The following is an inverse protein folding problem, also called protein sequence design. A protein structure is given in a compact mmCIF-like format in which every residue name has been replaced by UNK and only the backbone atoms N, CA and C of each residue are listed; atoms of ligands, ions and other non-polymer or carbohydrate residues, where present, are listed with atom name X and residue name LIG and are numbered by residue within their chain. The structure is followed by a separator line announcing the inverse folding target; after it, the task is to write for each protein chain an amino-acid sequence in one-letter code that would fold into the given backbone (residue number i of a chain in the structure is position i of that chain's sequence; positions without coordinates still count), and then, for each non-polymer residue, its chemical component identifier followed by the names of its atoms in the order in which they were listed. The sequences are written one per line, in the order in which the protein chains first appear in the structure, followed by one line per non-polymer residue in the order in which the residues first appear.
data_IF_075763497471
#
_entry.id   IF_075763497471
#
_cell.length_a   1.000
_cell.length_b   1.000
_cell.length_c   1.000
_cell.angle_alpha   90.00
_cell.angle_beta   90.00
_cell.angle_gamma   90.00
#
_symmetry.space_group_name_H-M   'P 1'
#
loop_
_entity.id
_entity.type
_entity.pdbx_description
1 polymer ?
#
# COMPACT_ATOMS: atom_id res chain seq x y z
N UNK A 1 44.30 37.63 2.72
CA UNK A 1 44.02 36.09 3.75
C UNK A 1 43.08 37.41 4.82
N UNK A 2 42.04 36.96 5.27
CA UNK A 2 41.51 35.77 5.31
C UNK A 2 40.58 36.00 4.90
N UNK A 3 39.49 34.28 4.06
CA UNK A 3 38.64 34.27 3.50
C UNK A 3 37.78 33.57 5.19
N UNK A 4 36.02 33.68 4.95
CA UNK A 4 35.19 32.84 5.76
C UNK A 4 34.72 31.95 5.02
N UNK A 5 34.66 30.72 5.50
CA UNK A 5 34.42 28.96 4.68
C UNK A 5 33.19 28.74 5.44
N UNK A 6 32.15 28.44 4.59
CA UNK A 6 31.08 27.49 4.75
C UNK A 6 30.92 26.86 6.06
N UNK A 7 29.30 27.48 6.42
CA UNK A 7 28.68 27.05 7.61
C UNK A 7 27.15 27.21 6.92
N UNK A 8 26.72 25.51 6.88
CA UNK A 8 26.67 24.27 7.50
C UNK A 8 25.94 23.06 7.43
N UNK A 9 26.20 22.39 6.34
CA UNK A 9 25.11 21.14 6.10
C UNK A 9 25.13 20.56 7.33
N UNK A 10 23.77 20.59 7.99
CA UNK A 10 23.27 19.73 8.75
C UNK A 10 21.64 19.81 8.24
N UNK A 11 21.22 18.94 7.66
CA UNK A 11 20.41 18.52 8.01
C UNK A 11 19.71 16.36 7.01
N UNK A 12 21.08 16.37 6.43
CA UNK A 12 21.03 14.89 6.20
C UNK A 12 21.65 13.97 6.79
N UNK A 13 22.31 14.07 7.84
CA UNK A 13 23.04 13.23 8.70
C UNK A 13 22.01 12.50 9.93
N UNK A 14 20.76 13.05 10.57
CA UNK A 14 19.74 12.27 11.48
C UNK A 14 18.92 11.08 10.24
N UNK A 15 19.14 11.43 9.05
CA UNK A 15 18.27 9.98 8.91
C UNK A 15 19.46 9.16 8.42
N UNK A 16 20.22 9.16 8.34
CA UNK A 16 21.20 8.14 8.47
C UNK A 16 21.16 7.34 9.84
N UNK A 17 21.55 8.09 11.01
CA UNK A 17 21.63 7.54 12.40
C UNK A 17 20.39 6.68 12.75
N UNK A 18 18.83 7.40 12.71
CA UNK A 18 17.79 6.57 12.81
C UNK A 18 17.84 5.02 11.53
N UNK A 19 18.70 5.04 10.58
CA UNK A 19 18.30 3.84 9.38
C UNK A 19 19.80 2.87 10.10
N UNK A 20 20.89 3.11 10.58
CA UNK A 20 21.56 2.55 11.33
C UNK A 20 21.67 2.01 12.47
N UNK A 21 20.90 2.42 13.56
CA UNK A 21 20.46 2.03 14.55
C UNK A 21 20.08 0.92 14.47
N UNK A 22 18.88 0.79 13.59
CA UNK A 22 18.01 -0.52 13.09
C UNK A 22 18.70 -1.45 12.77
N UNK A 23 19.73 -1.64 12.21
CA UNK A 23 20.62 -2.48 11.76
C UNK A 23 22.01 -3.45 12.04
N UNK A 24 22.43 -3.22 13.84
CA UNK A 24 23.34 -3.18 14.58
C UNK A 24 22.79 -4.29 15.86
N UNK A 25 22.02 -4.45 15.85
CA UNK A 25 21.31 -5.52 16.74
C UNK A 25 20.62 -6.20 16.22
N UNK A 26 21.67 -7.56 15.39
CA UNK A 26 21.09 -9.06 15.39
C UNK A 26 22.35 -9.94 14.83
N UNK A 27 23.31 -10.09 16.04
CA UNK A 27 23.52 -10.72 15.73
C UNK A 27 23.42 -12.37 16.67
N UNK A 28 22.80 -12.77 17.12
CA UNK A 28 22.95 -14.00 17.46
C UNK A 28 21.56 -14.69 17.21
N UNK A 29 21.42 -16.47 16.41
CA UNK A 29 19.87 -16.98 16.76
C UNK A 29 19.66 -17.09 15.57
N UNK A 30 19.76 -18.44 14.84
CA UNK A 30 19.04 -19.01 13.70
C UNK A 30 17.36 -19.13 13.98
N UNK A 31 16.88 -18.51 13.29
CA UNK A 31 15.69 -19.19 12.08
C UNK A 31 14.72 -17.90 11.84
N UNK A 32 14.25 -18.57 10.49
CA UNK A 32 13.34 -17.65 9.46
C UNK A 32 13.40 -15.98 10.01
N UNK A 33 13.74 -15.84 8.57
CA UNK A 33 14.08 -13.91 8.19
C UNK A 33 12.22 -14.06 7.37
N UNK A 34 11.62 -13.79 8.38
CA UNK A 34 10.36 -12.83 8.00
C UNK A 34 10.70 -11.63 7.46
N UNK A 35 10.56 -11.45 6.13
CA UNK A 35 10.82 -10.17 5.31
C UNK A 35 9.64 -9.39 5.86
N UNK A 36 9.39 -8.50 6.81
CA UNK A 36 8.63 -7.58 6.82
C UNK A 36 8.96 -6.61 5.80
N UNK A 37 7.93 -6.44 4.81
CA UNK A 37 7.79 -5.86 3.98
C UNK A 37 7.24 -4.62 4.24
N UNK A 38 7.90 -3.60 3.71
CA UNK A 38 7.29 -1.74 4.22
C UNK A 38 6.37 -1.58 3.91
N UNK A 39 6.14 -1.93 2.55
CA UNK A 39 4.74 -2.42 1.91
C UNK A 39 3.45 -2.52 2.56
N UNK A 40 3.32 -3.26 3.33
CA UNK A 40 2.05 -3.75 4.19
C UNK A 40 1.97 -2.76 5.32
N UNK A 41 2.46 -2.04 5.80
CA UNK A 41 2.28 -1.62 6.77
C UNK A 41 0.99 0.11 6.67
N UNK A 42 0.84 0.43 4.82
CA UNK A 42 -0.06 1.20 4.30
C UNK A 42 -0.82 0.75 3.74
N UNK A 43 -1.80 -0.78 4.54
CA UNK A 43 -2.17 -1.75 3.39
C UNK A 43 -3.66 -2.32 4.56
N UNK A 44 -2.76 -2.19 5.51
CA UNK A 44 -3.31 -2.75 6.94
C UNK A 44 -4.34 -2.19 7.29
N UNK A 45 -4.53 -0.58 7.72
CA UNK A 45 -6.13 0.30 7.96
C UNK A 45 -7.35 -0.34 7.43
N UNK A 46 -7.43 -0.53 6.53
CA UNK A 46 -9.04 -1.10 5.49
C UNK A 46 -9.09 -2.58 5.38
N UNK A 47 -8.31 -3.68 5.59
CA UNK A 47 -8.43 -4.64 5.66
C UNK A 47 -9.94 -5.06 7.01
N UNK A 48 -10.17 -4.35 8.32
CA UNK A 48 -10.83 -4.65 9.09
C UNK A 48 -12.04 -3.51 8.87
N UNK A 49 -12.10 -2.98 7.58
CA UNK A 49 -12.97 -2.16 7.40
C UNK A 49 -14.32 -3.01 6.42
N UNK A 50 -13.46 -3.63 5.35
CA UNK A 50 -14.14 -4.47 4.14
C UNK A 50 -14.11 -6.37 5.05
N UNK A 51 -14.59 -6.36 6.30
CA UNK A 51 -14.43 -7.71 6.45
C UNK A 51 -13.52 -8.84 6.35
N UNK A 52 -12.49 -8.09 6.17
CA UNK A 52 -11.28 -8.90 5.74
C UNK A 52 -10.16 -8.86 6.89
N UNK A 53 -10.58 -9.67 8.42
CA UNK A 53 -10.21 -9.16 9.26
C UNK A 53 -9.05 -10.45 9.26
N UNK A 54 -7.64 -9.95 10.06
CA UNK A 54 -6.84 -10.94 10.32
C UNK A 54 -6.87 -12.54 11.48
N UNK A 55 -6.77 -13.52 10.79
CA UNK A 55 -6.87 -14.72 11.52
C UNK A 55 -5.99 -14.59 13.23
N UNK A 56 -6.84 -13.96 13.99
CA UNK A 56 -6.75 -14.33 15.51
C UNK A 56 -7.66 -13.13 16.16
N UNK A 57 -8.86 -12.62 15.65
CA UNK A 57 -10.04 -11.79 16.79
C UNK A 57 -11.13 -12.39 16.29
N UNK A 58 -12.32 -13.22 17.43
CA UNK A 58 -13.50 -12.86 17.06
C UNK A 58 -14.49 -11.64 16.97
N UNK A 59 -13.88 -11.01 16.12
CA UNK A 59 -14.20 -9.88 16.10
C UNK A 59 -15.96 -9.88 14.61
N UNK A 60 -16.78 -10.15 15.27
CA UNK A 60 -18.35 -10.64 14.29
C UNK A 60 -17.97 -10.00 12.97
N UNK A 61 -18.43 -10.23 11.65
CA UNK A 61 -19.10 -10.12 10.28
C UNK A 61 -20.00 -9.08 11.08
N UNK A 62 -20.77 -8.56 11.70
CA UNK A 62 -21.73 -8.07 12.02
C UNK A 62 -21.10 -6.30 12.07
N UNK A 63 -19.97 -6.41 12.31
CA UNK A 63 -19.79 -4.85 12.18
C UNK A 63 -19.03 -4.41 10.69
N UNK A 64 -18.83 -5.80 9.67
CA UNK A 64 -18.85 -5.20 8.42
C UNK A 64 -19.84 -4.16 7.64
N UNK A 65 -19.37 -3.26 6.65
CA UNK A 65 -20.38 -2.03 6.25
C UNK A 65 -20.87 -3.17 5.22
N UNK A 66 -20.14 -4.07 4.59
CA UNK A 66 -20.38 -4.99 3.24
C UNK A 66 -19.23 -5.87 3.53
N UNK A 67 -20.19 -6.80 3.18
CA UNK A 67 -19.48 -8.56 2.97
C UNK A 67 -18.44 -8.48 2.17
N UNK A 68 -17.05 -8.72 2.09
CA UNK A 68 -16.07 -8.93 1.61
C UNK A 68 -16.67 -9.91 -0.05
N UNK A 69 -16.77 -10.95 0.21
CA UNK A 69 -17.77 -11.73 -0.97
C UNK A 69 -18.69 -10.76 -1.79
N UNK A 70 -19.33 -10.17 -0.92
CA UNK A 70 -20.53 -9.33 -2.03
C UNK A 70 -20.23 -8.71 -3.04
N UNK A 71 -18.67 -7.77 -2.06
CA UNK A 71 -18.16 -6.51 -2.95
C UNK A 71 -17.22 -7.52 -3.75
N UNK A 72 -16.44 -8.56 -3.54
CA UNK A 72 -15.90 -9.43 -4.90
C UNK A 72 -16.63 -10.32 -5.56
N UNK A 73 -17.60 -10.00 -5.57
CA UNK A 73 -18.56 -10.52 -6.53
C UNK A 73 -19.33 -9.37 -7.51
N UNK A 74 -18.97 -8.28 -6.94
CA UNK A 74 -19.25 -6.92 -8.04
C UNK A 74 -18.30 -6.28 -8.69
N UNK A 75 -17.31 -6.47 -8.14
CA UNK A 75 -15.96 -6.20 -8.37
C UNK A 75 -14.94 -7.41 -9.02
N UNK A 76 -14.92 -8.24 -9.21
CA UNK A 76 -14.06 -9.59 -9.48
C UNK A 76 -12.88 -9.03 -10.36
N UNK A 77 -12.58 -7.93 -10.94
CA UNK A 77 -11.38 -7.75 -11.47
C UNK A 77 -10.38 -7.09 -10.62
N UNK A 78 -11.08 -6.12 -9.54
CA UNK A 78 -10.17 -5.08 -8.78
C UNK A 78 -9.57 -5.82 -8.10
N UNK A 79 -8.49 -4.95 -8.64
CA UNK A 79 -6.87 -5.20 -8.13
C UNK A 79 -6.47 -5.41 -6.73
N UNK A 80 -7.56 -5.11 -5.93
CA UNK A 80 -7.54 -4.93 -4.14
C UNK A 80 -7.63 -6.43 -3.71
N UNK A 81 -8.66 -7.50 -4.61
CA UNK A 81 -8.78 -8.68 -4.21
C UNK A 81 -7.31 -9.55 -4.16
N UNK A 82 -6.54 -9.12 -4.95
CA UNK A 82 -4.93 -10.13 -5.12
C UNK A 82 -4.15 -9.05 -4.57
N UNK A 83 -3.53 -7.89 -4.29
CA UNK A 83 -2.92 -7.12 -3.76
C UNK A 83 -2.36 -6.79 -2.58
N UNK A 84 -4.29 -6.95 -2.19
CA UNK A 84 -4.22 -6.15 -0.68
C UNK A 84 -5.24 -6.83 0.19
N UNK A 85 -6.68 -7.38 -0.15
CA UNK A 85 -7.39 -8.39 0.53
C UNK A 85 -6.60 -9.45 1.30
N UNK A 86 -7.29 -9.62 2.19
CA UNK A 86 -6.59 -10.72 2.83
C UNK A 86 -6.77 -12.10 2.30
N UNK A 87 -5.64 -13.20 2.32
CA UNK A 87 -5.58 -14.17 0.90
C UNK A 87 -6.77 -15.37 2.15
N UNK A 88 -7.56 -15.95 1.33
CA UNK A 88 -8.17 -16.99 2.26
C UNK A 88 -7.70 -18.45 2.25
N UNK A 89 -6.76 -18.60 1.09
CA UNK A 89 -6.05 -19.98 0.98
C UNK A 89 -4.09 -19.84 0.88
N UNK A 90 -3.80 -20.88 0.74
CA UNK A 90 -2.15 -20.51 0.02
C UNK A 90 -2.05 -20.55 -1.38
N UNK A 91 -2.85 -20.80 -2.32
CA UNK A 91 -2.53 -20.44 -3.21
C UNK A 91 -2.79 -18.56 -3.52
N UNK A 92 -4.24 -17.96 -2.82
CA UNK A 92 -4.14 -16.79 -2.72
C UNK A 92 -2.86 -15.76 -1.92
N UNK A 93 -2.52 -16.58 -0.96
CA UNK A 93 -1.10 -15.88 -0.40
C UNK A 93 0.15 -16.06 -1.28
N UNK A 94 0.34 -16.97 -2.02
CA UNK A 94 1.29 -17.40 -2.93
C UNK A 94 1.12 -16.23 -3.97
N UNK A 95 0.14 -15.75 -4.67
CA UNK A 95 -0.18 -15.24 -5.44
C UNK A 95 0.34 -13.82 -5.44
N UNK A 96 -0.36 -13.74 -3.63
CA UNK A 96 0.01 -12.03 -3.55
C UNK A 96 1.08 -11.51 -2.96
N UNK A 97 1.91 -12.82 -2.96
CA UNK A 97 3.56 -12.54 -2.17
C UNK A 97 4.35 -12.67 -3.97
N UNK A 98 3.82 -13.05 -4.45
CA UNK A 98 4.86 -13.06 -5.89
C UNK A 98 4.47 -11.68 -6.63
N UNK A 99 3.43 -11.22 -6.56
CA UNK A 99 2.75 -9.98 -7.17
C UNK A 99 3.71 -8.82 -6.26
N UNK A 100 3.46 -8.78 -4.99
CA UNK A 100 4.27 -7.83 -4.13
C UNK A 100 5.56 -7.95 -4.06
N UNK A 101 6.29 -9.05 -4.38
CA UNK A 101 8.07 -9.29 -4.60
C UNK A 101 7.92 -8.87 -6.20
N UNK A 102 7.36 -8.88 -6.79
CA UNK A 102 7.69 -8.33 -8.46
C UNK A 102 7.67 -6.78 -8.29
N UNK A 103 6.38 -6.04 -7.89
CA UNK A 103 6.48 -4.69 -7.66
C UNK A 103 7.51 -4.39 -7.46
N UNK A 104 7.91 -4.68 -5.87
CA UNK A 104 9.12 -4.12 -5.09
C UNK A 104 10.61 -4.31 -6.16
N UNK A 105 10.49 -5.20 -7.03
CA UNK A 105 11.84 -4.90 -7.53
C UNK A 105 11.87 -3.70 -8.78
N UNK A 106 10.24 -4.00 -9.76
CA UNK A 106 10.61 -3.05 -10.62
C UNK A 106 10.58 -1.79 -9.50
N UNK A 107 10.34 -1.70 -8.22
CA UNK A 107 10.50 -0.36 -7.66
C UNK A 107 12.15 0.26 -7.11
N UNK A 108 12.86 -1.13 -7.01
CA UNK A 108 14.09 -1.02 -6.62
C UNK A 108 14.72 -0.62 -7.74
N UNK A 109 14.48 -0.98 -9.29
CA UNK A 109 14.89 -1.20 -10.75
C UNK A 109 14.87 0.49 -10.64
N UNK A 110 13.76 0.95 -10.80
CA UNK A 110 13.08 2.42 -10.71
C UNK A 110 13.61 3.46 -9.74
N UNK A 111 13.99 3.23 -8.66
CA UNK A 111 14.46 4.23 -7.70
C UNK A 111 16.14 4.29 -7.69
N UNK A 112 16.79 2.83 -8.57
CA UNK A 112 18.12 2.88 -8.73
C UNK A 112 18.85 3.55 -10.19
N UNK A 113 17.17 3.93 -10.66
CA UNK A 113 17.50 4.17 -12.06
C UNK A 113 18.18 3.61 -12.69
N UNK A 114 17.51 2.08 -12.52
CA UNK A 114 18.48 0.89 -13.69
C UNK A 114 16.54 0.43 -14.34
N UNK A 115 15.67 0.98 -14.18
CA UNK A 115 14.38 0.67 -14.46
C UNK A 115 14.36 0.85 -16.17
N UNK A 116 13.79 0.32 -17.42
CA UNK A 116 13.49 0.27 -18.47
C UNK A 116 12.61 1.03 -18.48
N UNK A 117 11.90 2.14 -19.81
CA UNK A 117 10.67 2.28 -20.01
C UNK A 117 9.49 1.78 -19.78
N UNK A 118 9.26 0.15 -20.18
CA UNK A 118 8.48 -0.92 -20.18
C UNK A 118 8.20 -1.07 -18.56
N UNK A 119 9.31 -1.06 -17.87
CA UNK A 119 9.11 -1.40 -16.21
C UNK A 119 8.84 -0.18 -15.13
N UNK A 120 9.10 1.04 -15.67
CA UNK A 120 8.44 2.27 -15.15
C UNK A 120 6.95 2.05 -15.11
N UNK A 121 6.54 2.28 -16.59
CA UNK A 121 5.06 1.90 -17.07
C UNK A 121 4.09 0.91 -16.13
N UNK A 122 4.75 -0.29 -16.40
CA UNK A 122 4.09 -1.37 -15.61
C UNK A 122 4.06 -0.91 -14.22
N UNK A 123 4.79 -0.56 -13.50
CA UNK A 123 4.93 -0.23 -12.55
C UNK A 123 3.78 0.27 -11.63
N UNK A 124 4.36 1.90 -12.77
CA UNK A 124 3.19 3.26 -12.19
C UNK A 124 1.58 2.79 -12.71
N UNK A 125 1.39 2.34 -13.53
CA UNK A 125 0.30 1.67 -14.11
C UNK A 125 -0.76 1.08 -13.40
N UNK A 126 0.49 -0.49 -12.36
CA UNK A 126 -0.18 -1.29 -11.55
C UNK A 126 -0.63 -0.08 -10.50
N UNK A 127 -0.01 0.42 -10.12
CA UNK A 127 0.01 1.30 -8.78
C UNK A 127 -0.95 2.34 -9.12
N UNK A 128 -1.36 3.16 -9.76
CA UNK A 128 -2.44 3.75 -10.55
C UNK A 128 -3.59 3.02 -10.51
N UNK A 129 -3.91 2.20 -10.97
CA UNK A 129 -5.01 1.08 -10.93
C UNK A 129 -5.69 0.47 -9.50
N UNK A 130 -4.33 0.22 -8.73
CA UNK A 130 -4.63 -0.23 -7.19
C UNK A 130 -5.77 0.87 -6.64
N UNK A 131 -4.65 2.09 -6.69
CA UNK A 131 -5.70 3.62 -5.84
C UNK A 131 -6.77 3.68 -6.28
N UNK A 132 -7.05 3.58 -7.56
CA UNK A 132 -8.59 3.67 -8.41
C UNK A 132 -9.56 2.79 -7.87
N UNK A 133 -9.39 1.44 -8.02
CA UNK A 133 -9.76 0.23 -7.50
C UNK A 133 -10.40 0.53 -6.36
N UNK A 134 -9.07 0.78 -5.59
CA UNK A 134 -9.55 1.26 -3.76
C UNK A 134 -10.80 2.24 -3.61
N UNK A 135 -10.75 3.50 -4.13
CA UNK A 135 -11.46 4.22 -4.70
C UNK A 135 -13.04 3.75 -5.24
N UNK A 136 -12.89 2.70 -6.51
CA UNK A 136 -14.31 1.97 -7.34
C UNK A 136 -14.86 1.60 -5.24
N UNK A 137 -14.23 0.32 -4.57
CA UNK A 137 -15.23 -0.13 -3.73
C UNK A 137 -15.61 1.00 -2.30
N UNK A 138 -14.42 1.94 -2.28
CA UNK A 138 -15.61 3.14 -1.45
C UNK A 138 -16.63 3.76 -2.20
N UNK A 139 -16.76 4.31 -3.55
CA UNK A 139 -17.98 4.57 -4.11
C UNK A 139 -18.64 3.76 -3.92
N UNK A 140 -18.73 2.34 -4.29
CA UNK A 140 -19.89 1.24 -4.48
C UNK A 140 -20.28 1.00 -3.01
N UNK A 141 -19.99 1.05 -1.88
CA UNK A 141 -20.28 0.70 -0.82
C UNK A 141 -21.21 2.48 -0.22
N UNK A 142 -20.76 3.42 -0.96
CA UNK A 142 -21.49 4.70 -0.53
C UNK A 142 -23.15 4.82 -1.36
N UNK A 143 -22.95 3.93 -2.96
CA UNK A 143 -23.58 4.66 -3.81
C UNK A 143 -24.75 3.58 -3.65
N UNK A 144 -24.48 2.52 -3.48
CA UNK A 144 -25.54 0.64 -3.65
C UNK A 144 -25.88 0.33 -2.02
N UNK A 145 -24.89 1.02 -1.00
CA UNK A 145 -24.91 -0.06 0.44
C UNK A 145 -25.63 1.32 1.50
N UNK A 146 -26.08 2.49 1.03
CA UNK A 146 -26.31 3.78 2.14
C UNK A 146 -26.70 2.98 3.40
N UNK A 147 -28.10 2.20 3.22
CA UNK A 147 -28.49 2.05 4.55
C UNK A 147 -27.83 1.17 5.45
N UNK A 148 -26.49 0.85 4.78
CA UNK A 148 -26.10 -0.13 6.07
C UNK A 148 -24.85 0.62 6.40
N UNK A 149 -24.63 2.40 6.27
CA UNK A 149 -23.71 3.20 6.51
C UNK A 149 -24.37 3.57 7.84
N UNK A 150 -24.10 3.33 9.03
CA UNK A 150 -24.29 4.46 10.12
C UNK A 150 -23.05 5.71 9.54
N UNK A 151 -23.21 7.00 10.45
CA UNK A 151 -22.17 7.91 10.77
C UNK A 151 -20.77 7.89 10.63
N UNK A 152 -20.44 7.08 11.47
CA UNK A 152 -19.57 6.21 12.27
C UNK A 152 -18.27 6.24 9.92
N UNK A 153 -18.93 4.93 10.05
CA UNK A 153 -18.59 4.77 8.46
C UNK A 153 -18.91 5.24 7.42
N UNK A 154 -20.08 5.99 7.07
CA UNK A 154 -19.97 7.27 6.63
C UNK A 154 -18.43 8.30 6.65
N UNK A 155 -17.90 8.21 7.61
CA UNK A 155 -16.92 9.22 7.58
C UNK A 155 -15.57 8.13 7.58
N UNK A 156 -15.90 7.20 7.44
CA UNK A 156 -14.47 6.55 7.28
C UNK A 156 -14.37 6.38 6.08
N UNK A 157 -15.91 6.28 5.30
CA UNK A 157 -15.43 5.76 3.93
C UNK A 157 -15.32 7.11 3.05
N UNK A 158 -15.63 8.52 3.59
CA UNK A 158 -15.08 9.82 3.44
C UNK A 158 -13.43 9.91 3.36
N UNK A 159 -13.09 10.00 4.60
CA UNK A 159 -11.59 9.45 5.04
C UNK A 159 -10.82 8.68 3.77
N UNK A 160 -11.36 7.48 3.45
CA UNK A 160 -10.71 6.65 2.37
C UNK A 160 -11.26 7.67 1.45
N UNK A 161 -11.49 8.07 0.73
CA UNK A 161 -11.98 8.17 -0.59
C UNK A 161 -10.61 9.99 -0.60
N UNK A 162 -10.84 10.39 0.61
CA UNK A 162 -9.67 11.26 0.44
C UNK A 162 -8.16 10.84 0.83
N UNK A 163 -8.04 9.88 1.12
CA UNK A 163 -6.51 9.47 1.33
C UNK A 163 -6.04 8.50 -0.29
N UNK A 164 -6.98 7.44 -1.29
CA UNK A 164 -6.96 7.18 -2.08
C UNK A 164 -7.20 7.94 -3.17
N UNK A 165 -7.49 9.01 -2.99
CA UNK A 165 -7.95 10.38 -4.11
C UNK A 165 -6.26 10.83 -3.70
N UNK A 166 -5.73 11.08 -2.95
CA UNK A 166 -4.51 12.00 -2.64
C UNK A 166 -3.35 10.77 -3.19
N UNK A 167 -3.42 9.75 -2.48
CA UNK A 167 -2.53 8.73 -3.02
C UNK A 167 -2.84 8.58 -4.66
N UNK A 168 -3.59 8.45 -5.39
CA UNK A 168 -3.84 8.32 -6.76
C UNK A 168 -3.29 9.82 -7.13
N UNK A 169 -3.76 10.51 -6.67
CA UNK A 169 -2.74 12.16 -7.56
C UNK A 169 -1.52 12.20 -7.05
N UNK A 170 -0.63 11.46 -5.91
CA UNK A 170 0.71 11.84 -5.90
C UNK A 170 1.42 10.25 -6.84
N UNK A 171 0.80 9.32 -7.25
CA UNK A 171 1.13 8.20 -8.06
C UNK A 171 1.21 8.36 -9.64
N UNK A 172 0.16 9.51 -9.49
CA UNK A 172 -0.13 9.79 -10.74
C UNK A 172 1.02 11.04 -11.16
N UNK A 173 1.27 11.75 -11.03
CA UNK A 173 2.53 12.82 -10.78
C UNK A 173 3.33 12.44 -10.75
N UNK A 174 3.82 11.42 -9.97
CA UNK A 174 5.12 10.77 -10.01
C UNK A 174 5.65 9.98 -10.99
N UNK A 175 4.30 9.43 -11.60
CA UNK A 175 4.95 8.78 -13.00
C UNK A 175 5.22 9.42 -14.16
N UNK A 176 3.95 10.43 -13.87
CA UNK A 176 5.00 11.96 -15.02
C UNK A 176 5.78 12.69 -15.09
N UNK A 177 6.82 13.04 -13.73
CA UNK A 177 8.13 12.96 -13.27
C UNK A 177 9.28 11.93 -14.39
N UNK A 178 8.34 10.10 -13.88
CA UNK A 178 9.31 9.64 -13.95
C UNK A 178 9.13 9.86 -15.81
N UNK A 179 8.82 9.61 -16.10
CA UNK A 179 8.35 9.69 -17.67
C UNK A 179 8.82 10.99 -18.90
N UNK A 180 8.86 12.30 -17.75
CA UNK A 180 9.63 13.22 -18.53
C UNK A 180 11.31 13.66 -18.36
N UNK A 181 11.53 12.63 -17.54
CA UNK A 181 13.15 12.59 -17.54
C UNK A 181 13.77 11.97 -18.58
#
# INVERSE_FOLDING_TARGET
MPSKKNALLISSAFIIVVLIFIFTKSQTGATQSSSKNVFSEGFSMFSGFIGLGTSSSPYNEDNAVVSASLLKSETPDNLYWVAVATPQDAGEKKAQEELLEHWATLYGKIYSGKATRKEIDEYYTSQIKLQEDQLELLRLMEERYPERLDDEKRRMILAGKELYGTKLKNVTEEYKRQINK
#
